data_IF_670935482597
#
_entry.id   IF_670935482597
#
_cell.length_a   1.000
_cell.length_b   1.000
_cell.length_c   1.000
_cell.angle_alpha   90.00
_cell.angle_beta   90.00
_cell.angle_gamma   90.00
#
_symmetry.space_group_name_H-M   'P 1'
#
loop_
_entity.id
_entity.type
_entity.pdbx_description
1 polymer ?
#
# COMPACT_ATOMS: atom_id res chain seq x y z
N UNK A 1 14.45 3.79 -33.64
CA UNK A 1 15.44 3.10 -32.47
C UNK A 1 15.89 1.92 -33.12
N UNK A 2 16.23 0.94 -33.25
CA UNK A 2 16.27 -0.26 -34.02
C UNK A 2 15.57 -1.07 -32.43
N UNK A 3 14.77 -1.58 -32.56
CA UNK A 3 14.31 -2.78 -31.67
C UNK A 3 15.04 -3.35 -30.72
N UNK A 4 16.21 -3.89 -31.60
CA UNK A 4 17.30 -4.74 -30.68
C UNK A 4 18.01 -3.96 -29.55
N UNK A 5 17.77 -2.35 -30.29
CA UNK A 5 18.60 -1.07 -29.22
C UNK A 5 17.68 -1.07 -27.69
N UNK A 6 16.33 -1.01 -28.36
CA UNK A 6 15.73 -0.79 -26.88
C UNK A 6 15.37 -1.80 -26.16
N UNK A 7 15.31 -3.12 -26.56
CA UNK A 7 14.84 -4.55 -25.54
C UNK A 7 16.17 -4.24 -24.94
N UNK A 8 17.63 -4.21 -25.08
CA UNK A 8 18.81 -3.99 -24.49
C UNK A 8 18.83 -2.94 -23.59
N UNK A 9 18.09 -1.21 -23.90
CA UNK A 9 18.07 -0.49 -22.93
C UNK A 9 17.13 -1.02 -22.12
N UNK A 10 16.21 -1.32 -22.17
CA UNK A 10 14.97 -1.72 -21.60
C UNK A 10 15.88 -2.93 -20.28
N UNK A 11 16.64 -3.85 -20.69
CA UNK A 11 16.80 -4.68 -19.98
C UNK A 11 17.73 -4.23 -18.88
N UNK A 12 19.13 -3.27 -19.09
CA UNK A 12 19.67 -2.61 -18.55
C UNK A 12 18.85 -1.69 -17.22
N UNK A 13 18.17 -0.59 -17.99
CA UNK A 13 17.65 -0.46 -16.66
C UNK A 13 16.56 -0.91 -15.68
N UNK A 14 15.96 -2.13 -16.29
CA UNK A 14 15.32 -3.14 -15.58
C UNK A 14 16.52 -3.80 -14.52
N UNK A 15 17.58 -4.14 -14.84
CA UNK A 15 18.38 -4.72 -13.60
C UNK A 15 18.93 -3.30 -13.13
N UNK A 16 19.19 -2.40 -13.43
CA UNK A 16 19.42 -1.37 -12.65
C UNK A 16 18.55 -0.79 -11.45
N UNK A 17 17.49 -0.89 -11.81
CA UNK A 17 16.25 -0.88 -11.06
C UNK A 17 16.04 -1.79 -9.73
N UNK A 18 16.61 -2.97 -9.92
CA UNK A 18 16.30 -3.93 -9.35
C UNK A 18 15.25 -4.48 -9.58
N UNK A 19 14.02 -4.83 -10.73
CA UNK A 19 13.10 -4.96 -11.43
C UNK A 19 12.97 -6.21 -11.98
N UNK A 20 12.63 -7.51 -11.10
CA UNK A 20 12.60 -8.93 -12.09
C UNK A 20 12.04 -8.70 -13.10
N UNK A 21 12.19 -9.76 -13.82
CA UNK A 21 11.42 -9.95 -15.23
C UNK A 21 9.65 -10.21 -14.58
N UNK A 22 9.42 -10.94 -14.17
CA UNK A 22 8.00 -11.49 -13.21
C UNK A 22 7.29 -10.04 -12.86
N UNK A 23 7.94 -8.61 -12.08
CA UNK A 23 7.98 -7.89 -11.52
C UNK A 23 7.17 -6.97 -12.69
N UNK A 24 8.11 -6.64 -13.82
CA UNK A 24 7.77 -5.99 -14.89
C UNK A 24 6.72 -6.61 -15.51
N UNK A 25 6.92 -7.79 -15.86
CA UNK A 25 5.10 -8.65 -16.91
C UNK A 25 4.12 -8.64 -15.63
N UNK A 26 4.22 -8.98 -14.66
CA UNK A 26 2.95 -8.29 -13.96
C UNK A 26 2.36 -6.94 -13.92
N UNK A 27 3.07 -6.06 -13.62
CA UNK A 27 2.58 -4.62 -14.02
C UNK A 27 2.44 -4.50 -15.80
N UNK A 28 2.73 -4.68 -16.90
CA UNK A 28 2.71 -4.74 -17.93
C UNK A 28 1.26 -5.33 -17.93
N UNK A 29 0.58 -6.62 -17.55
CA UNK A 29 -0.08 -7.37 -17.83
C UNK A 29 0.09 -8.52 -18.65
N UNK A 30 1.07 -8.92 -18.66
CA UNK A 30 1.55 -9.99 -19.58
C UNK A 30 2.48 -11.11 -19.06
N UNK A 31 2.61 -12.50 -19.28
CA UNK A 31 2.82 -13.97 -18.50
C UNK A 31 4.43 -13.06 -18.75
N UNK A 32 5.44 -13.76 -17.60
CA UNK A 32 6.54 -13.80 -17.59
C UNK A 32 7.47 -14.69 -18.58
N UNK A 33 6.78 -15.87 -19.16
CA UNK A 33 7.46 -16.27 -20.32
C UNK A 33 6.92 -15.13 -21.30
N UNK A 34 5.93 -14.82 -21.64
CA UNK A 34 6.32 -13.99 -22.53
C UNK A 34 7.29 -12.64 -22.62
N UNK A 35 7.48 -11.67 -21.78
CA UNK A 35 8.81 -11.12 -21.38
C UNK A 35 9.70 -11.63 -21.36
N UNK A 36 10.03 -12.57 -21.16
CA UNK A 36 11.14 -13.05 -21.14
C UNK A 36 11.43 -13.31 -22.30
N UNK A 37 10.47 -13.79 -23.50
CA UNK A 37 10.79 -13.98 -25.21
C UNK A 37 11.27 -12.90 -25.84
N UNK A 38 10.40 -11.44 -25.10
CA UNK A 38 10.78 -10.28 -25.45
C UNK A 38 12.22 -10.04 -25.52
N UNK A 39 12.78 -9.83 -24.24
CA UNK A 39 14.05 -9.69 -23.67
C UNK A 39 14.96 -10.71 -24.64
N UNK A 40 15.07 -11.68 -24.84
CA UNK A 40 15.81 -12.69 -25.54
C UNK A 40 15.28 -12.78 -27.12
N UNK A 41 14.52 -11.29 -27.84
CA UNK A 41 14.59 -11.14 -29.11
C UNK A 41 13.44 -12.07 -29.58
N UNK A 42 13.01 -13.04 -29.12
CA UNK A 42 12.22 -14.09 -29.93
C UNK A 42 11.07 -13.67 -30.12
N UNK A 43 10.28 -12.71 -29.80
CA UNK A 43 9.20 -12.00 -29.85
C UNK A 43 9.19 -10.70 -30.24
N UNK A 44 8.00 -10.26 -31.46
CA UNK A 44 8.00 -8.76 -31.86
C UNK A 44 7.20 -8.49 -30.88
N UNK A 45 8.01 -6.74 -30.22
CA UNK A 45 7.16 -5.86 -29.93
C UNK A 45 6.34 -5.42 -30.91
N UNK A 46 5.21 -5.59 -29.92
CA UNK A 46 4.44 -4.42 -30.75
C UNK A 46 4.42 -2.66 -29.97
N UNK A 47 4.06 -1.92 -30.61
CA UNK A 47 4.09 -0.07 -30.71
C UNK A 47 3.24 -0.49 -29.40
N UNK A 48 2.40 -0.31 -28.80
CA UNK A 48 1.46 -0.16 -27.77
C UNK A 48 1.73 -1.26 -26.56
N UNK A 49 2.28 -2.52 -26.70
CA UNK A 49 3.24 -3.22 -25.61
C UNK A 49 4.39 -2.41 -25.23
N UNK A 50 5.07 -1.90 -26.26
CA UNK A 50 6.30 -0.85 -25.66
C UNK A 50 6.26 0.32 -25.23
N UNK A 51 4.91 1.19 -25.49
CA UNK A 51 4.46 2.32 -24.43
C UNK A 51 4.06 2.29 -23.37
N UNK A 52 3.46 0.60 -23.09
CA UNK A 52 3.46 -0.07 -22.05
C UNK A 52 4.11 0.08 -20.67
N UNK A 53 5.34 -0.85 -21.24
CA UNK A 53 6.34 -1.17 -20.89
C UNK A 53 7.01 -0.19 -20.54
N UNK A 54 7.76 1.29 -21.54
CA UNK A 54 8.23 2.27 -20.99
C UNK A 54 7.45 2.90 -19.81
N UNK A 55 6.01 3.23 -19.83
CA UNK A 55 5.80 3.67 -18.82
C UNK A 55 5.99 2.69 -17.54
N UNK A 56 5.80 1.39 -17.35
CA UNK A 56 5.87 0.79 -16.29
C UNK A 56 6.80 0.76 -15.60
N UNK A 57 8.14 0.44 -16.51
CA UNK A 57 9.23 0.60 -15.92
C UNK A 57 9.83 1.87 -14.98
N UNK A 58 9.27 3.14 -15.43
CA UNK A 58 9.67 4.20 -14.99
C UNK A 58 8.97 4.16 -13.19
N UNK A 59 7.80 3.72 -13.94
CA UNK A 59 7.17 3.43 -12.44
C UNK A 59 8.21 2.91 -11.29
N UNK A 60 8.88 2.01 -11.51
CA UNK A 60 9.93 1.41 -10.72
C UNK A 60 10.78 2.12 -10.55
N UNK A 61 11.45 3.31 -10.80
CA UNK A 61 12.46 3.96 -11.06
C UNK A 61 12.61 4.46 -9.16
N UNK A 62 13.13 3.49 -8.81
CA UNK A 62 14.11 4.13 -7.16
C UNK A 62 14.65 5.24 -7.05
N UNK A 63 14.78 6.46 -7.74
CA UNK A 63 14.79 7.64 -7.83
C UNK A 63 14.10 8.74 -7.45
N UNK A 64 12.73 7.86 -8.02
CA UNK A 64 11.40 9.13 -8.00
C UNK A 64 11.06 9.51 -7.03
N UNK A 65 11.25 10.96 -6.68
CA UNK A 65 10.65 11.86 -5.64
C UNK A 65 9.82 11.37 -5.02
N UNK A 66 8.47 10.99 -5.26
CA UNK A 66 7.28 10.69 -4.98
C UNK A 66 6.85 9.28 -5.46
N UNK A 67 6.09 8.45 -4.39
CA UNK A 67 5.77 7.33 -5.24
C UNK A 67 4.19 6.95 -4.88
N UNK A 68 3.73 6.26 -4.78
CA UNK A 68 2.15 6.01 -4.49
C UNK A 68 1.92 4.42 -4.24
N UNK A 69 1.45 3.94 -3.20
CA UNK A 69 1.25 2.75 -2.83
C UNK A 69 -0.18 2.92 -1.75
N UNK A 70 -0.61 1.72 -2.16
CA UNK A 70 -1.77 0.87 -0.63
C UNK A 70 -1.81 0.62 0.62
N UNK A 71 -1.86 1.55 1.37
CA UNK A 71 -0.96 1.52 3.11
C UNK A 71 -2.20 1.16 3.68
N UNK A 72 -3.55 0.89 3.03
CA UNK A 72 -4.87 -0.03 4.05
C UNK A 72 -5.51 -0.40 3.08
N UNK A 73 -5.98 -1.97 3.44
CA UNK A 73 -6.94 -2.45 2.83
C UNK A 73 -7.84 -3.18 3.66
N UNK A 74 -8.95 -3.34 3.61
CA UNK A 74 -10.30 -3.65 4.72
C UNK A 74 -11.04 -4.12 3.32
N UNK A 75 -11.78 -5.22 3.73
CA UNK A 75 -12.67 -5.87 2.48
C UNK A 75 -13.68 -6.92 3.55
N UNK A 76 -14.88 -6.85 3.77
CA UNK A 76 -15.70 -7.88 4.48
C UNK A 76 -16.41 -8.70 3.28
N UNK A 77 -16.48 -9.80 3.33
CA UNK A 77 -17.01 -11.40 2.81
C UNK A 77 -18.38 -11.48 3.57
N UNK A 78 -19.39 -11.87 2.34
CA UNK A 78 -20.84 -12.14 3.48
C UNK A 78 -20.97 -14.06 3.42
N UNK A 79 -19.70 -14.20 3.95
CA UNK A 79 -19.87 -15.64 4.42
C UNK A 79 -19.08 -15.94 5.68
N UNK A 80 -19.03 -17.55 6.15
CA UNK A 80 -18.91 -18.21 7.49
C UNK A 80 -17.56 -18.19 7.21
N UNK A 81 -17.24 -19.11 6.11
CA UNK A 81 -16.42 -19.92 5.56
C UNK A 81 -14.61 -19.17 5.25
N UNK A 82 -14.51 -19.26 6.20
CA UNK A 82 -13.23 -18.07 6.35
C UNK A 82 -11.93 -19.11 4.85
N UNK A 83 -11.85 -20.33 5.36
CA UNK A 83 -11.28 -20.77 5.09
C UNK A 83 -11.06 -21.10 3.41
N UNK A 84 -12.66 -20.97 2.53
CA UNK A 84 -12.36 -20.68 1.32
C UNK A 84 -11.98 -19.64 0.61
N UNK A 85 -12.27 -18.31 1.51
CA UNK A 85 -11.72 -16.75 1.77
C UNK A 85 -10.00 -16.97 1.72
N UNK A 86 -9.90 -17.98 2.43
CA UNK A 86 -7.93 -17.75 2.26
C UNK A 86 -7.61 -18.60 1.18
N UNK A 87 -8.34 -19.38 0.58
CA UNK A 87 -7.41 -20.19 -0.34
C UNK A 87 -8.14 -20.13 -1.71
N UNK A 88 -9.40 -19.44 -1.93
CA UNK A 88 -9.78 -19.32 -3.42
C UNK A 88 -9.62 -17.78 -3.66
N UNK A 89 -9.83 -16.95 -2.95
CA UNK A 89 -9.45 -15.57 -2.48
C UNK A 89 -8.11 -14.79 -2.48
N UNK A 90 -7.49 -15.16 -1.48
CA UNK A 90 -5.83 -15.27 -1.05
C UNK A 90 -4.96 -15.56 -1.57
N UNK A 91 -5.45 -17.12 -2.06
CA UNK A 91 -4.89 -18.01 -2.80
C UNK A 91 -3.42 -18.56 -1.37
N UNK A 92 -4.02 -18.68 -0.44
CA UNK A 92 -3.06 -19.07 0.11
C UNK A 92 -3.44 -20.51 1.20
N UNK A 93 -2.49 -20.81 2.09
CA UNK A 93 -2.56 -22.17 2.22
C UNK A 93 -3.06 -21.86 4.00
N UNK A 94 -3.91 -22.57 4.50
CA UNK A 94 -4.42 -22.45 5.85
C UNK A 94 -3.81 -23.05 6.81
N UNK A 95 -2.76 -23.87 6.64
CA UNK A 95 -2.12 -25.33 7.23
C UNK A 95 -1.37 -24.22 7.72
N UNK A 96 -0.46 -22.76 6.77
CA UNK A 96 0.32 -21.75 7.25
C UNK A 96 -0.01 -21.00 8.23
N UNK A 97 -1.55 -20.93 8.38
CA UNK A 97 -1.67 -19.68 9.27
C UNK A 97 -2.26 -20.27 10.43
N UNK A 98 -1.42 -19.22 11.50
CA UNK A 98 -1.88 -19.18 13.36
C UNK A 98 -3.72 -19.29 13.18
N UNK A 99 -4.41 -19.58 13.66
CA UNK A 99 -5.91 -19.71 14.29
C UNK A 99 -6.04 -19.15 15.60
N UNK A 100 -6.44 -18.39 15.62
CA UNK A 100 -6.57 -17.77 17.26
C UNK A 100 -8.21 -17.10 17.46
N UNK A 101 -8.63 -17.68 18.74
CA UNK A 101 -9.95 -17.68 19.06
C UNK A 101 -10.39 -16.48 19.53
N UNK A 102 -9.54 -15.88 19.47
CA UNK A 102 -10.24 -14.58 19.80
C UNK A 102 -9.86 -13.39 18.73
N UNK A 103 -11.03 -12.53 18.43
CA UNK A 103 -10.54 -11.63 17.24
C UNK A 103 -10.97 -9.85 17.79
N UNK A 104 -11.45 -8.82 16.66
CA UNK A 104 -11.71 -7.86 16.84
C UNK A 104 -13.40 -7.17 16.49
N UNK A 105 -13.67 -6.31 16.33
CA UNK A 105 -14.28 -5.62 15.98
C UNK A 105 -16.07 -6.71 15.87
N UNK A 106 -16.03 -7.49 16.94
CA UNK A 106 -17.25 -8.44 17.18
C UNK A 106 -16.71 -9.58 16.50
N UNK A 107 -16.02 -9.64 15.80
CA UNK A 107 -15.66 -11.47 15.28
C UNK A 107 -14.95 -12.31 16.84
N UNK A 108 -15.41 -13.28 16.38
CA UNK A 108 -15.05 -14.04 17.38
C UNK A 108 -13.49 -15.29 17.15
N UNK A 109 -13.19 -15.38 15.88
CA UNK A 109 -11.67 -15.78 15.92
C UNK A 109 -11.21 -15.10 14.75
N UNK A 110 -10.18 -15.35 14.41
CA UNK A 110 -9.16 -14.98 12.77
C UNK A 110 -8.07 -15.81 12.95
N UNK A 111 -7.82 -16.10 11.39
CA UNK A 111 -6.53 -16.83 10.89
C UNK A 111 -5.65 -15.22 10.61
N UNK A 112 -3.98 -15.46 11.41
CA UNK A 112 -3.02 -14.89 11.02
C UNK A 112 -1.97 -15.61 10.13
N UNK A 113 -1.56 -14.62 9.45
CA UNK A 113 0.13 -15.03 8.86
C UNK A 113 0.95 -13.67 8.49
N UNK A 114 1.44 -13.71 9.47
CA UNK A 114 2.20 -12.39 9.25
C UNK A 114 1.51 -11.00 9.85
N UNK A 115 1.57 -10.44 9.00
CA UNK A 115 0.31 -8.82 9.30
C UNK A 115 -0.37 -9.06 8.78
N UNK A 116 -0.74 -10.27 7.72
CA UNK A 116 -2.44 -10.56 6.96
C UNK A 116 -3.70 -11.13 7.86
N UNK A 117 -4.54 -10.88 8.43
CA UNK A 117 -5.28 -10.78 9.26
C UNK A 117 -6.54 -11.35 8.63
N UNK A 118 -7.11 -12.23 8.93
CA UNK A 118 -8.76 -12.78 8.02
C UNK A 118 -9.21 -13.09 9.47
N UNK A 119 -10.57 -12.03 10.13
CA UNK A 119 -11.40 -12.50 10.83
C UNK A 119 -12.95 -13.09 10.62
N UNK A 120 -13.49 -13.86 11.57
CA UNK A 120 -14.12 -14.56 11.28
C UNK A 120 -15.22 -14.62 12.15
N UNK A 121 -16.48 -14.77 11.71
CA UNK A 121 -17.59 -14.75 12.21
C UNK A 121 -18.73 -15.98 11.89
N UNK A 122 -19.23 -16.56 13.04
CA UNK A 122 -20.53 -17.38 12.75
C UNK A 122 -21.85 -16.34 12.19
N UNK A 123 -22.01 -15.22 12.78
CA UNK A 123 -22.98 -14.33 12.50
C UNK A 123 -23.13 -13.59 10.21
N UNK A 124 -23.36 -14.55 10.00
CA UNK A 124 -23.51 -13.71 8.72
C UNK A 124 -23.48 -12.74 8.18
N UNK A 125 -24.11 -11.89 9.05
CA UNK A 125 -24.13 -10.09 8.69
C UNK A 125 -22.81 -9.53 9.08
N UNK A 126 -21.94 -10.58 9.81
CA UNK A 126 -20.55 -9.90 10.17
C UNK A 126 -18.96 -10.58 9.02
N UNK A 127 -19.49 -11.91 8.78
CA UNK A 127 -19.29 -13.17 7.65
C UNK A 127 -17.40 -13.08 7.95
N UNK A 128 -16.89 -13.06 6.76
CA UNK A 128 -15.06 -12.80 6.70
C UNK A 128 -15.05 -11.64 6.74
N UNK A 129 -13.77 -10.88 7.16
CA UNK A 129 -13.01 -9.93 7.30
C UNK A 129 -11.70 -9.72 6.98
N UNK A 130 -10.87 -9.64 5.47
CA UNK A 130 -9.69 -9.50 5.50
C UNK A 130 -9.66 -7.77 5.84
N UNK A 131 -8.28 -7.41 6.75
CA UNK A 131 -7.74 -6.30 7.00
C UNK A 131 -6.26 -6.40 6.75
N UNK A 132 -5.86 -5.66 5.62
CA UNK A 132 -4.22 -5.09 5.77
C UNK A 132 -3.73 -4.14 6.33
N UNK A 133 -3.35 -3.75 6.78
CA UNK A 133 -2.72 -2.74 7.31
C UNK A 133 -1.40 -2.15 6.54
N UNK A 134 -0.50 -0.84 6.70
CA UNK A 134 0.69 -0.80 5.55
C UNK A 134 1.44 -1.61 6.05
N UNK A 135 1.90 -2.53 6.42
CA UNK A 135 2.92 -3.62 6.45
C UNK A 135 2.23 -5.00 5.76
N UNK A 136 1.22 -5.36 6.27
CA UNK A 136 0.08 -6.09 5.92
C UNK A 136 -0.17 -6.59 3.85
N UNK A 137 0.06 -4.91 3.78
CA UNK A 137 -0.06 -4.83 2.40
C UNK A 137 1.04 -4.90 1.45
N UNK A 138 2.41 -4.37 1.92
CA UNK A 138 3.76 -5.02 1.46
C UNK A 138 3.81 -6.14 1.54
N UNK A 139 3.70 -7.10 2.61
CA UNK A 139 3.39 -8.50 2.38
C UNK A 139 2.38 -9.01 1.69
N UNK A 140 1.43 -8.81 1.31
CA UNK A 140 0.49 -9.14 0.20
C UNK A 140 0.83 -9.06 -1.34
N UNK A 141 1.53 -7.88 -1.65
CA UNK A 141 2.18 -7.43 -2.80
C UNK A 141 3.30 -8.40 -2.94
N UNK A 142 3.84 -9.13 -1.73
CA UNK A 142 5.00 -10.04 -1.85
C UNK A 142 4.51 -11.37 -2.47
N UNK A 143 3.06 -11.90 -1.70
CA UNK A 143 2.26 -12.63 -2.35
C UNK A 143 1.38 -12.94 -3.93
N UNK A 144 0.90 -11.38 -3.90
CA UNK A 144 0.43 -11.37 -5.36
C UNK A 144 1.37 -11.69 -6.29
N UNK A 145 3.15 -10.78 -6.48
CA UNK A 145 3.77 -10.90 -6.91
C UNK A 145 4.33 -12.22 -7.25
N UNK A 146 4.51 -13.06 -6.64
CA UNK A 146 4.58 -14.68 -6.36
C UNK A 146 3.46 -15.55 -7.39
N UNK A 147 2.40 -15.02 -6.90
CA UNK A 147 0.96 -15.71 -8.01
C UNK A 147 0.80 -14.98 -9.43
N UNK A 148 1.70 -14.25 -9.99
CA UNK A 148 1.90 -13.15 -10.69
C UNK A 148 0.30 -12.33 -11.13
N UNK A 149 -0.18 -11.93 -9.60
CA UNK A 149 -1.37 -11.24 -9.99
C UNK A 149 -1.26 -10.01 -9.36
N UNK A 150 -1.60 -8.78 -10.11
CA UNK A 150 -1.71 -7.16 -9.26
C UNK A 150 -2.81 -7.02 -8.30
N UNK A 151 -2.41 -5.54 -7.64
CA UNK A 151 -3.63 -5.43 -6.95
C UNK A 151 -5.08 -5.71 -7.35
N UNK A 152 -4.77 -5.00 -8.84
CA UNK A 152 -6.36 -5.12 -9.60
C UNK A 152 -6.87 -5.91 -9.35
N UNK A 153 -6.19 -7.11 -9.86
CA UNK A 153 -6.52 -8.85 -9.90
C UNK A 153 -7.45 -9.60 -8.57
N UNK A 154 -5.98 -9.17 -7.82
CA UNK A 154 -6.83 -9.08 -5.87
C UNK A 154 -7.85 -8.25 -5.75
N UNK A 155 -8.19 -7.22 -6.02
CA UNK A 155 -9.57 -6.58 -6.06
C UNK A 155 -10.66 -7.19 -6.72
N UNK A 156 -10.30 -7.07 -7.72
CA UNK A 156 -11.30 -8.14 -8.71
C UNK A 156 -11.56 -9.32 -8.38
N UNK A 157 -10.99 -10.11 -7.97
CA UNK A 157 -11.13 -11.45 -7.07
C UNK A 157 -11.73 -11.29 -6.28
N UNK A 158 -11.95 -9.96 -5.05
CA UNK A 158 -12.62 -10.22 -3.60
C UNK A 158 -13.78 -9.64 -4.16
N UNK A 159 -13.88 -8.76 -5.38
CA UNK A 159 -15.39 -8.28 -5.51
C UNK A 159 -16.41 -9.37 -6.39
N UNK A 160 -15.47 -10.02 -7.04
CA UNK A 160 -15.97 -11.72 -7.61
C UNK A 160 -17.14 -12.78 -6.71
N UNK A 161 -15.38 -12.43 -4.98
CA UNK A 161 -16.31 -13.27 -4.17
C UNK A 161 -17.47 -12.49 -3.40
N UNK A 162 -18.11 -11.25 -3.74
CA UNK A 162 -19.22 -10.64 -3.37
C UNK A 162 -18.16 -9.79 -2.10
N UNK A 163 -17.42 -9.65 -2.25
CA UNK A 163 -16.54 -8.84 -0.88
C UNK A 163 -16.96 -7.50 -1.03
N UNK A 164 -17.16 -6.62 0.30
CA UNK A 164 -17.65 -5.29 0.65
C UNK A 164 -16.79 -4.81 1.33
N UNK A 165 -16.34 -3.59 -0.18
CA UNK A 165 -15.34 -2.74 0.29
C UNK A 165 -15.07 -1.90 1.62
N UNK A 166 -14.57 -2.23 2.22
CA UNK A 166 -15.01 -1.20 3.98
C UNK A 166 -13.64 -0.06 4.14
N UNK A 167 -12.72 -0.53 3.41
CA UNK A 167 -12.03 0.63 3.64
C UNK A 167 -10.47 0.73 2.77
N UNK A 168 -9.85 1.86 2.19
CA UNK A 168 -9.18 1.62 1.10
C UNK A 168 -8.24 2.81 1.31
N UNK A 169 -6.61 2.77 1.87
CA UNK A 169 -6.00 3.51 2.25
C UNK A 169 -5.18 3.98 0.89
N UNK A 170 -5.06 5.58 0.38
CA UNK A 170 -3.84 5.59 -0.68
C UNK A 170 -2.83 6.21 0.56
N UNK A 171 -1.77 6.26 -0.17
CA UNK A 171 -0.43 6.44 0.20
C UNK A 171 0.42 7.31 -0.79
N UNK A 172 1.06 8.51 -0.81
CA UNK A 172 2.10 9.29 -1.57
C UNK A 172 3.34 9.42 -0.42
N UNK A 173 4.70 8.40 -0.57
CA UNK A 173 5.43 8.99 0.06
C UNK A 173 6.84 9.90 -0.78
N UNK A 174 6.90 10.78 0.24
CA UNK A 174 7.83 11.55 -0.58
C UNK A 174 9.10 11.43 -0.35
N UNK A 175 10.15 11.47 -0.81
CA UNK A 175 11.91 11.51 -0.37
C UNK A 175 12.07 13.08 -0.68
N UNK A 176 11.82 13.76 -1.09
CA UNK A 176 12.25 15.00 -1.65
C UNK A 176 11.96 16.33 -0.25
N UNK A 177 11.21 16.06 0.01
CA UNK A 177 10.74 16.46 1.23
C UNK A 177 9.96 18.33 0.30
N UNK A 178 8.65 18.32 0.14
CA UNK A 178 8.53 19.01 -1.17
C UNK A 178 7.17 19.62 -0.67
N UNK A 179 6.65 19.34 0.61
CA UNK A 179 5.73 20.48 1.32
C UNK A 179 6.95 20.01 2.76
N UNK A 180 6.53 21.57 3.72
CA UNK A 180 6.61 21.76 5.09
C UNK A 180 5.40 21.38 5.80
N UNK A 181 5.34 20.68 6.17
CA UNK A 181 4.05 20.11 7.09
C UNK A 181 4.11 21.25 8.30
N UNK A 182 5.27 21.32 9.69
CA UNK A 182 4.72 22.44 10.29
C UNK A 182 4.16 23.81 9.36
N UNK A 183 4.62 24.48 8.17
CA UNK A 183 4.35 25.47 7.73
C UNK A 183 2.51 25.50 7.10
N UNK A 184 2.43 24.37 6.59
CA UNK A 184 1.06 24.01 6.22
C UNK A 184 0.09 23.90 7.33
N UNK A 185 0.47 23.27 8.81
CA UNK A 185 -0.45 23.57 10.25
C UNK A 185 -0.30 25.21 10.21
N UNK A 186 0.61 26.18 10.46
CA UNK A 186 0.38 27.25 10.56
C UNK A 186 -0.50 28.37 9.69
N UNK A 187 -0.45 27.61 8.53
CA UNK A 187 -1.02 28.67 7.53
C UNK A 187 -2.82 27.81 7.81
N UNK A 188 -2.88 26.83 7.86
CA UNK A 188 -4.36 26.37 8.20
C UNK A 188 -4.76 27.28 9.32
N UNK A 189 -4.16 27.02 10.68
CA UNK A 189 -4.42 27.70 11.62
C UNK A 189 -3.99 28.98 11.60
N UNK A 190 -4.31 29.82 11.03
CA UNK A 190 -3.87 31.44 10.16
C UNK A 190 -5.24 31.61 9.28
N UNK A 191 -6.36 30.53 9.15
CA UNK A 191 -7.25 30.70 8.13
C UNK A 191 -7.37 30.83 6.82
N UNK A 192 -5.79 30.67 6.49
CA UNK A 192 -5.29 30.91 5.08
C UNK A 192 -5.62 29.25 4.04
N UNK A 193 -5.96 28.04 4.73
CA UNK A 193 -6.70 26.76 4.16
C UNK A 193 -8.10 26.51 3.74
N UNK A 194 -8.46 26.75 2.14
CA UNK A 194 -9.64 26.71 1.71
C UNK A 194 -9.66 25.23 1.71
N UNK A 195 -10.94 24.73 2.21
CA UNK A 195 -10.85 23.31 2.12
C UNK A 195 -12.53 22.58 1.89
N UNK A 196 -13.48 21.75 1.56
CA UNK A 196 -14.42 21.31 2.03
C UNK A 196 -14.75 20.19 2.81
N UNK A 197 -13.42 20.44 3.85
CA UNK A 197 -13.44 19.83 4.99
C UNK A 197 -14.05 20.79 6.30
N UNK A 198 -14.89 20.68 7.05
CA UNK A 198 -15.28 21.60 8.02
C UNK A 198 -14.82 21.25 9.27
N UNK A 199 -14.14 20.40 9.45
CA UNK A 199 -13.69 19.83 10.66
C UNK A 199 -11.78 18.88 10.79
N UNK A 200 -11.49 19.75 11.53
CA UNK A 200 -9.73 19.38 11.44
C UNK A 200 -9.90 18.52 13.14
N UNK A 201 -8.58 17.66 13.33
CA UNK A 201 -8.73 17.35 14.38
C UNK A 201 -6.66 18.04 14.95
N UNK A 202 -6.68 18.73 16.05
CA UNK A 202 -5.09 18.84 15.65
C UNK A 202 -4.50 18.11 16.61
N UNK A 203 -3.87 17.26 16.66
CA UNK A 203 -2.76 16.62 17.49
C UNK A 203 -1.40 17.40 17.41
N UNK A 204 -0.90 18.05 18.36
CA UNK A 204 0.27 18.37 18.67
C UNK A 204 1.67 17.69 18.93
N UNK A 205 2.71 16.87 18.35
CA UNK A 205 3.50 15.88 18.06
C UNK A 205 4.81 16.29 19.20
N UNK A 206 3.57 15.83 20.76
CA UNK A 206 4.53 16.09 22.04
C UNK A 206 4.27 14.96 22.84
N UNK A 207 5.10 13.83 22.70
CA UNK A 207 4.45 13.21 23.73
C UNK A 207 5.86 12.70 24.94
N UNK A 208 5.86 12.52 26.00
CA UNK A 208 6.57 12.00 27.19
C UNK A 208 7.21 10.18 27.07
N UNK A 209 8.13 10.44 26.64
CA UNK A 209 8.96 8.99 26.57
C UNK A 209 9.91 8.73 27.99
N UNK A 210 8.91 8.26 28.85
CA UNK A 210 9.59 7.60 30.12
C UNK A 210 11.12 8.73 30.97
N UNK A 211 11.80 8.91 30.15
CA UNK A 211 12.48 10.01 30.75
C UNK A 211 11.29 11.60 30.58
N UNK A 212 11.88 12.32 31.29
CA UNK A 212 11.20 13.97 31.62
C UNK A 212 11.89 14.72 30.64
N UNK A 213 12.70 13.98 29.27
CA UNK A 213 12.51 14.93 27.93
C UNK A 213 11.64 14.86 26.82
N UNK A 214 11.09 15.81 26.78
CA UNK A 214 9.99 15.58 25.29
C UNK A 214 10.62 15.13 24.15
N UNK A 215 10.33 14.17 23.37
CA UNK A 215 10.79 14.02 21.88
C UNK A 215 9.72 14.52 20.75
N UNK A 216 10.24 14.97 19.86
CA UNK A 216 9.63 15.45 19.26
C UNK A 216 8.96 14.18 18.07
N UNK A 217 7.60 14.38 18.22
CA UNK A 217 7.18 13.21 17.35
C UNK A 217 7.06 13.22 15.75
N UNK A 218 7.12 14.26 15.52
CA UNK A 218 6.68 14.92 14.16
C UNK A 218 5.39 15.54 14.16
N UNK A 219 5.05 16.15 13.13
CA UNK A 219 3.80 16.99 12.67
C UNK A 219 3.05 16.29 11.87
N UNK A 220 2.09 16.43 12.45
CA UNK A 220 0.18 15.64 11.40
C UNK A 220 -0.22 16.84 11.00
N UNK A 221 -0.48 16.95 10.27
CA UNK A 221 -2.33 17.58 9.14
C UNK A 221 -3.25 16.52 9.04
N UNK A 222 -4.38 16.58 9.49
CA UNK A 222 -5.26 15.85 9.21
C UNK A 222 -6.28 17.11 8.62
N UNK A 223 -6.69 16.19 7.41
CA UNK A 223 -7.85 16.82 6.96
C UNK A 223 -9.11 15.96 7.01
N UNK A 224 -10.43 16.78 7.57
CA UNK A 224 -11.80 15.71 7.60
C UNK A 224 -12.03 14.75 9.16
N UNK A 225 -12.84 14.47 9.14
CA UNK A 225 -13.30 13.42 10.39
C UNK A 225 -12.63 11.62 10.25
N UNK A 226 -11.53 11.57 11.43
CA UNK A 226 -11.71 10.34 11.38
C UNK A 226 -12.67 9.21 11.31
N UNK A 227 -14.09 9.55 10.94
CA UNK A 227 -15.60 8.86 10.81
C UNK A 227 -15.94 9.51 9.87
N UNK A 228 -15.39 9.89 9.16
CA UNK A 228 -16.12 10.37 7.67
C UNK A 228 -15.55 9.43 6.68
N UNK A 229 -16.22 9.36 5.78
CA UNK A 229 -16.12 8.43 3.96
C UNK A 229 -15.01 8.61 3.30
N UNK A 230 -14.42 10.07 3.62
CA UNK A 230 -13.16 10.33 3.56
C UNK A 230 -12.43 11.20 4.20
N UNK A 231 -11.13 11.08 4.40
CA UNK A 231 -10.28 11.38 5.29
C UNK A 231 -8.76 11.84 4.50
N UNK A 232 -8.35 13.13 4.85
CA UNK A 232 -6.82 13.18 4.48
C UNK A 232 -5.97 13.24 5.32
N UNK A 233 -4.63 12.77 5.19
CA UNK A 233 -3.76 12.80 6.32
C UNK A 233 -1.85 13.50 5.33
N UNK A 234 -1.77 14.66 6.28
CA UNK A 234 -0.10 14.85 5.64
C UNK A 234 0.97 15.17 6.90
N UNK A 235 1.90 14.11 6.73
CA UNK A 235 2.69 13.83 8.44
C UNK A 235 4.24 13.85 7.69
N UNK A 236 5.01 14.31 8.81
CA UNK A 236 5.87 13.60 8.42
C UNK A 236 6.84 12.15 8.96
N UNK A 237 6.92 11.87 7.92
CA UNK A 237 7.20 10.59 7.77
C UNK A 237 8.64 9.75 8.41
N UNK A 238 9.26 10.16 8.41
CA UNK A 238 10.91 10.12 9.44
C UNK A 238 10.90 10.63 10.56
N UNK A 239 10.17 11.67 11.18
CA UNK A 239 9.86 11.15 12.80
C UNK A 239 9.15 10.49 12.94
N UNK A 240 7.91 10.30 12.32
CA UNK A 240 6.83 8.89 13.12
C UNK A 240 8.02 7.13 12.68
N UNK A 241 8.73 7.30 12.28
CA UNK A 241 9.82 6.14 11.72
C UNK A 241 10.79 6.00 13.30
N UNK A 242 11.39 7.44 13.46
CA UNK A 242 12.25 7.78 14.69
C UNK A 242 11.45 7.08 16.13
N UNK A 243 10.32 7.42 16.14
CA UNK A 243 9.35 7.07 17.40
C UNK A 243 9.71 5.66 17.51
N UNK A 244 8.55 5.03 15.90
CA UNK A 244 8.11 3.69 16.28
C UNK A 244 9.16 2.88 16.33
N UNK A 245 10.29 3.01 15.65
CA UNK A 245 11.34 2.02 14.92
C UNK A 245 12.88 2.49 15.53
N UNK A 246 13.27 3.76 16.63
CA UNK A 246 14.38 4.45 16.57
C UNK A 246 15.46 4.70 15.36
N UNK A 247 14.59 4.66 14.33
CA UNK A 247 15.78 5.30 12.99
C UNK A 247 16.03 6.46 13.03
N UNK A 248 17.04 7.10 12.74
CA UNK A 248 17.45 8.42 12.74
C UNK A 248 16.81 9.06 11.95
N UNK A 249 16.64 10.64 11.97
CA UNK A 249 15.41 11.20 11.12
C UNK A 249 16.25 11.04 9.59
N UNK A 250 17.94 11.58 9.94
CA UNK A 250 18.32 11.39 8.93
C UNK A 250 18.78 10.39 7.83
N UNK A 251 18.43 8.99 8.43
CA UNK A 251 18.61 7.92 8.06
C UNK A 251 17.45 7.41 7.50
N UNK A 252 16.11 8.00 7.50
CA UNK A 252 14.57 7.83 6.54
C UNK A 252 14.44 8.58 5.49
N UNK A 253 14.34 7.38 4.57
CA UNK A 253 14.55 7.89 2.89
C UNK A 253 13.14 8.58 3.02
N UNK A 254 12.44 8.43 3.72
CA UNK A 254 10.36 9.34 3.03
C UNK A 254 10.56 10.06 3.93
N UNK A 255 10.73 11.04 3.79
CA UNK A 255 10.10 12.61 4.74
C UNK A 255 8.78 12.92 4.99
N UNK A 256 7.98 13.01 3.75
CA UNK A 256 6.83 13.21 3.92
C UNK A 256 5.91 11.95 3.91
N UNK A 257 4.92 11.29 4.10
CA UNK A 257 3.61 10.74 3.49
C UNK A 257 2.42 11.98 3.49
N UNK A 258 2.12 11.52 2.49
CA UNK A 258 0.39 11.67 2.40
C UNK A 258 -0.73 10.75 1.93
N UNK A 259 -1.38 10.66 2.71
CA UNK A 259 -2.62 9.51 2.68
C UNK A 259 -3.98 10.23 2.54
N UNK A 260 -4.41 9.15 1.87
CA UNK A 260 -6.30 9.59 1.68
C UNK A 260 -6.63 8.44 1.65
N UNK A 261 -7.69 8.45 2.60
CA UNK A 261 -8.64 6.92 3.22
C UNK A 261 -10.04 7.02 2.71
N UNK A 262 -10.35 5.98 2.43
CA UNK A 262 -11.62 5.98 1.85
C UNK A 262 -12.30 4.75 2.49
N UNK A 263 -13.21 5.11 3.49
CA UNK A 263 -14.23 3.89 3.69
C UNK A 263 -15.57 3.60 3.60
#
# INVERSE_FOLDING_TARGET
>A
MNDKNFIEELRQKREEYGVTQTRLAVACGISREYYNRIEKGKQPLNDELKGVIEKQIERFNPQEPLFLLIDYFRVRFPTTDALAIIRDVLQLKPDYMLYEDYGKYGYESKYVLGDINVMCSMQEHLGVLLELKGRGCRQMESYLLAQERSWYDFMLDCLTAGGKMKRLDLAINDKAGILDIPKLKEKYKAGECISYFRMQKDYSGTEKCGSDLPKNTGETLYLGSTSSELYMCAYQKNYEQYVKNSIEVEDTEIKNRFEIRVE
#
